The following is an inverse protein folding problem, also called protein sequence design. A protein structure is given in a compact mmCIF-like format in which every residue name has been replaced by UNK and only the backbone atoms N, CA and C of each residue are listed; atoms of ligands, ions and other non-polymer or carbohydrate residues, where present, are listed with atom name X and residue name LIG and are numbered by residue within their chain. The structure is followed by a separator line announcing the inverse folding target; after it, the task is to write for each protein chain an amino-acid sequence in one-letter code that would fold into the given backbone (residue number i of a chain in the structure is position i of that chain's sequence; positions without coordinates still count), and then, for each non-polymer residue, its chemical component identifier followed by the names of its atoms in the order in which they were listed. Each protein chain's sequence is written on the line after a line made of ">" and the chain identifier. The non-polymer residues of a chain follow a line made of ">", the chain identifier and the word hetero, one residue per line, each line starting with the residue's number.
data_IF_347317134849
#
_entry.id   IF_347317134849
#
_cell.length_a   1.000
_cell.length_b   1.000
_cell.length_c   1.000
_cell.angle_alpha   90.00
_cell.angle_beta   90.00
_cell.angle_gamma   90.00
#
_symmetry.space_group_name_H-M   'P 1'
#
loop_
_entity.id
_entity.type
_entity.pdbx_description
1 polymer ?
#
# COMPACT_ATOMS: atom_id res chain seq x y z
N UNK A 1 9.27 7.52 -4.48
CA UNK A 1 8.59 6.14 -4.11
C UNK A 1 7.54 6.26 -2.73
N UNK A 2 8.39 6.76 -1.64
CA UNK A 2 7.45 6.64 -0.29
C UNK A 2 6.42 6.73 -0.58
N UNK A 3 6.31 8.13 -0.81
CA UNK A 3 5.16 9.10 -0.94
C UNK A 3 3.97 9.41 -2.25
N UNK A 4 4.67 8.39 -3.16
CA UNK A 4 3.67 7.47 -4.32
C UNK A 4 3.09 6.86 -3.78
N UNK A 5 4.06 5.09 -3.02
CA UNK A 5 2.86 4.16 -2.34
C UNK A 5 1.97 5.18 -1.44
N UNK A 6 2.23 6.26 -0.41
CA UNK A 6 0.94 6.70 0.38
C UNK A 6 -0.27 7.25 -0.85
N UNK A 7 0.30 7.99 -2.14
CA UNK A 7 -0.44 8.22 -2.83
C UNK A 7 -1.63 7.23 -3.42
N UNK A 8 -1.05 6.14 -3.50
CA UNK A 8 -1.63 5.08 -4.01
C UNK A 8 -2.47 4.25 -2.75
N UNK A 9 -1.99 4.18 -2.13
CA UNK A 9 -2.85 3.89 -0.80
C UNK A 9 -4.51 4.84 -0.53
N UNK A 10 -3.98 6.23 -0.46
CA UNK A 10 -4.83 7.26 -0.21
C UNK A 10 -5.95 7.02 -1.40
N UNK A 11 -5.38 6.91 -2.42
CA UNK A 11 -6.45 7.16 -3.90
C UNK A 11 -7.12 5.27 -3.80
N UNK A 12 -6.87 4.79 -3.40
CA UNK A 12 -7.17 3.24 -3.09
C UNK A 12 -8.31 3.30 -1.88
N UNK A 13 -7.93 3.65 -1.31
CA UNK A 13 -9.18 3.99 0.62
C UNK A 13 -10.74 4.80 -0.29
N UNK A 14 -10.10 5.83 -1.11
CA UNK A 14 -11.14 6.50 -1.74
C UNK A 14 -11.80 6.33 -3.01
N UNK A 15 -11.70 5.32 -3.17
CA UNK A 15 -12.14 4.50 -4.93
C UNK A 15 -11.72 5.52 -6.01
N UNK A 16 -10.74 6.29 -5.92
CA UNK A 16 -11.00 7.69 -6.45
C UNK A 16 -10.60 6.86 -7.99
N UNK A 17 -10.28 5.86 -8.60
CA UNK A 17 -10.49 5.47 -10.42
C UNK A 17 -11.46 5.41 -10.68
N UNK A 18 -12.68 4.68 -9.76
CA UNK A 18 -14.18 4.59 -9.98
C UNK A 18 -14.77 5.69 -9.99
N UNK A 19 -14.19 6.88 -9.20
CA UNK A 19 -14.76 8.17 -8.77
C UNK A 19 -14.55 8.76 -10.43
N UNK A 20 -13.42 8.61 -10.88
CA UNK A 20 -12.98 9.52 -12.04
C UNK A 20 -13.85 9.16 -13.23
N UNK A 21 -13.85 7.58 -13.54
CA UNK A 21 -14.86 7.10 -14.37
C UNK A 21 -15.87 7.32 -14.58
N UNK A 22 -16.24 7.53 -13.34
CA UNK A 22 -17.78 8.07 -13.46
C UNK A 22 -18.31 9.59 -13.79
N UNK A 23 -17.18 10.24 -13.02
CA UNK A 23 -17.30 11.75 -13.31
C UNK A 23 -17.16 12.09 -14.93
N UNK A 24 -16.49 10.85 -15.87
CA UNK A 24 -16.08 11.35 -17.59
C UNK A 24 -17.69 11.46 -17.83
N UNK A 25 -18.79 10.42 -17.20
CA UNK A 25 -20.61 10.49 -17.58
C UNK A 25 -21.03 11.28 -17.42
N UNK A 26 -20.63 11.90 -16.48
CA UNK A 26 -21.24 13.32 -15.22
C UNK A 26 -21.87 12.42 -14.78
N UNK A 27 -21.50 11.26 -14.00
CA UNK A 27 -22.62 10.51 -13.30
C UNK A 27 -21.87 11.06 -11.78
N UNK A 28 -22.46 11.94 -10.53
CA UNK A 28 -22.12 12.14 -9.49
C UNK A 28 -22.93 11.93 -8.22
N UNK A 29 -23.82 10.69 -8.40
CA UNK A 29 -24.57 10.18 -7.04
C UNK A 29 -23.51 9.35 -6.43
N UNK A 30 -23.75 9.35 -5.18
CA UNK A 30 -22.58 8.98 -4.24
C UNK A 30 -22.75 7.63 -4.00
N UNK A 31 -23.89 6.92 -4.52
CA UNK A 31 -24.16 5.44 -4.10
C UNK A 31 -22.63 4.67 -4.96
N UNK A 32 -21.82 3.96 -3.61
CA UNK A 32 -21.33 2.93 -4.52
C UNK A 32 -19.57 3.68 -4.32
N UNK A 33 -19.36 5.02 -3.85
CA UNK A 33 -18.25 5.66 -4.34
C UNK A 33 -17.72 5.69 -2.25
N UNK A 34 -18.37 5.26 -1.66
CA UNK A 34 -18.06 5.40 0.10
C UNK A 34 -16.46 4.41 -0.09
N UNK A 35 -15.47 5.54 0.25
CA UNK A 35 -14.45 4.78 0.72
C UNK A 35 -13.97 4.29 2.24
N UNK A 36 -12.61 4.63 2.57
CA UNK A 36 -12.42 4.24 3.83
C UNK A 36 -11.50 5.31 4.53
N UNK A 37 -11.47 5.66 5.52
CA UNK A 37 -10.63 6.73 6.17
C UNK A 37 -9.18 5.75 6.35
N UNK A 38 -8.12 5.81 5.84
CA UNK A 38 -7.26 5.85 6.44
C UNK A 38 -6.57 5.49 7.93
N UNK A 39 -7.07 6.08 8.21
CA UNK A 39 -6.77 6.55 10.09
C UNK A 39 -7.60 5.35 10.68
N UNK A 40 -8.27 4.81 10.18
CA UNK A 40 -9.40 3.53 10.19
C UNK A 40 -8.42 1.81 10.04
N UNK A 41 -7.58 2.05 9.33
CA UNK A 41 -7.25 0.65 8.47
C UNK A 41 -5.49 0.35 9.10
N UNK A 42 -5.34 -0.67 9.42
CA UNK A 42 -4.18 -1.27 9.42
C UNK A 42 -3.29 -1.25 8.17
N UNK A 43 -2.16 -1.11 8.38
CA UNK A 43 -0.40 -0.69 7.13
C UNK A 43 0.18 -1.98 7.24
N UNK A 44 0.53 -2.56 6.61
CA UNK A 44 1.34 -3.69 6.50
C UNK A 44 2.62 -3.12 6.01
N UNK A 45 3.64 -3.43 6.41
CA UNK A 45 5.10 -2.73 5.24
C UNK A 45 6.07 -4.44 5.29
N UNK A 46 6.30 -4.93 4.38
CA UNK A 46 7.15 -5.61 4.16
C UNK A 46 8.51 -5.22 3.28
N UNK A 47 9.39 -5.02 4.65
CA UNK A 47 10.54 -4.32 3.95
C UNK A 47 10.85 -3.62 4.66
N UNK A 48 11.80 -3.30 5.99
CA UNK A 48 12.18 -1.94 6.43
C UNK A 48 13.25 -1.25 6.24
N UNK A 49 13.45 -1.70 5.27
CA UNK A 49 14.89 -0.46 4.48
C UNK A 49 14.24 0.89 4.70
N UNK A 50 15.10 1.66 3.53
CA UNK A 50 15.18 3.34 3.48
C UNK A 50 13.74 3.53 3.13
N UNK A 51 13.50 2.66 1.88
CA UNK A 51 12.15 3.07 1.53
C UNK A 51 11.03 2.99 2.23
N UNK A 52 10.94 1.39 3.35
CA UNK A 52 9.56 1.34 4.08
C UNK A 52 9.77 1.88 5.29
N UNK A 53 11.00 1.91 5.61
CA UNK A 53 11.20 2.72 7.06
C UNK A 53 10.44 4.54 6.51
N UNK A 54 10.68 4.92 4.90
CA UNK A 54 10.03 6.38 5.04
C UNK A 54 8.68 6.25 4.85
N UNK A 55 8.08 5.04 4.43
CA UNK A 55 6.61 5.10 4.26
C UNK A 55 6.42 4.65 5.83
N UNK A 56 6.78 4.14 6.82
CA UNK A 56 6.23 4.37 8.01
C UNK A 56 6.37 5.35 8.84
N UNK A 57 7.61 6.72 8.71
CA UNK A 57 7.40 7.48 9.12
C UNK A 57 6.71 8.06 8.62
N UNK A 58 5.92 8.75 7.46
CA UNK A 58 5.13 9.28 6.81
C UNK A 58 3.71 8.68 7.78
N UNK A 59 3.83 7.77 7.21
CA UNK A 59 2.63 7.63 8.40
C UNK A 59 2.09 7.25 9.33
N UNK A 60 2.62 7.29 10.14
CA UNK A 60 3.20 7.76 11.71
C UNK A 60 1.84 9.02 12.31
N UNK A 61 1.80 9.67 11.05
CA UNK A 61 0.88 10.57 11.71
C UNK A 61 -0.22 11.32 11.23
N UNK A 62 -0.60 9.31 10.20
CA UNK A 62 -1.88 9.44 9.70
C UNK A 62 -2.94 8.94 10.89
N UNK A 63 -2.66 8.53 12.09
CA UNK A 63 -3.53 7.57 13.04
C UNK A 63 -4.09 6.43 11.99
N UNK A 64 -3.21 5.55 11.42
CA UNK A 64 -3.54 4.39 11.25
C UNK A 64 -2.62 2.92 11.88
N UNK A 65 -2.99 1.55 12.15
CA UNK A 65 -2.41 1.10 12.74
C UNK A 65 -1.14 0.50 11.46
N UNK A 66 0.07 0.42 12.43
CA UNK A 66 1.56 0.45 11.96
C UNK A 66 1.84 -1.19 11.98
N UNK A 67 1.91 -2.12 11.17
CA UNK A 67 2.97 -3.10 11.13
C UNK A 67 4.11 -3.41 10.23
N UNK A 68 5.42 -3.80 10.88
CA UNK A 68 6.26 -4.06 9.82
C UNK A 68 6.83 -5.61 10.11
N UNK A 69 7.37 -6.18 8.74
CA UNK A 69 7.82 -7.12 8.71
C UNK A 69 9.60 -6.85 7.81
N UNK A 70 10.36 -7.67 8.62
CA UNK A 70 12.00 -7.25 7.67
C UNK A 70 12.31 -8.57 8.57
N UNK A 71 13.56 -9.15 7.83
CA UNK A 71 14.72 -9.98 8.49
C UNK A 71 15.94 -9.27 9.54
N UNK A 72 15.41 -8.22 9.38
CA UNK A 72 16.69 -7.68 10.42
C UNK A 72 15.55 -5.96 10.42
N UNK A 73 15.41 -6.49 11.86
CA UNK A 73 14.84 -5.52 12.43
C UNK A 73 15.14 -4.22 12.90
N UNK A 74 15.25 -2.71 12.72
CA UNK A 74 15.48 -1.41 12.62
C UNK A 74 14.87 -1.29 13.79
N UNK A 75 15.24 -0.53 14.90
CA UNK A 75 15.12 0.22 16.19
C UNK A 75 14.37 1.66 15.86
N UNK A 76 15.01 2.16 15.18
CA UNK A 76 13.33 3.09 14.74
C UNK A 76 12.34 3.42 14.04
N UNK A 77 12.53 2.03 13.37
CA UNK A 77 11.06 1.38 13.20
C UNK A 77 10.08 0.99 14.03
N UNK A 78 10.75 0.34 15.03
CA UNK A 78 10.24 -0.39 16.51
C UNK A 78 9.33 0.98 17.07
N UNK A 79 9.69 2.09 16.75
CA UNK A 79 9.03 2.97 17.61
C UNK A 79 7.70 3.59 17.04
N UNK A 80 7.37 3.17 15.67
CA UNK A 80 6.72 3.72 14.68
C UNK A 80 5.59 2.49 14.61
N UNK A 81 6.04 1.39 14.11
CA UNK A 81 5.26 0.31 13.78
C UNK A 81 5.69 -1.09 14.93
N UNK A 82 5.06 -1.96 14.73
CA UNK A 82 4.77 -3.74 15.20
C UNK A 82 5.30 -4.27 14.85
N UNK A 83 6.67 -5.03 14.71
CA UNK A 83 7.01 -5.80 14.08
C UNK A 83 6.72 -6.97 14.57
N UNK A 84 5.71 -7.99 13.08
CA UNK A 84 5.10 -8.66 13.33
C UNK A 84 6.00 -9.94 12.19
N UNK A 85 5.11 -11.14 12.04
CA UNK A 85 5.47 -12.25 11.61
C UNK A 85 4.57 -12.16 10.01
N UNK A 86 5.39 -12.74 8.96
CA UNK A 86 4.09 -12.69 7.66
C UNK A 86 3.02 -12.84 7.43
N UNK A 87 2.54 -13.68 8.36
CA UNK A 87 1.24 -14.49 8.69
C UNK A 87 0.17 -13.76 9.02
N UNK A 88 0.75 -13.12 10.70
CA UNK A 88 -0.13 -11.70 11.06
C UNK A 88 -0.57 -10.75 10.18
N UNK A 89 0.86 -10.13 9.33
CA UNK A 89 0.86 -8.92 8.73
C UNK A 89 -0.34 -9.49 7.63
N UNK A 90 -0.28 -10.26 6.69
CA UNK A 90 -1.28 -10.89 5.79
C UNK A 90 -2.53 -10.72 6.35
N UNK A 91 -2.83 -11.36 7.41
CA UNK A 91 -4.26 -11.19 7.87
C UNK A 91 -4.78 -10.02 8.81
N UNK A 92 -3.71 -9.35 9.67
CA UNK A 92 -4.21 -7.93 10.44
C UNK A 92 -4.35 -7.02 9.52
N UNK A 93 -3.74 -6.77 8.26
CA UNK A 93 -3.21 -5.63 7.30
C UNK A 93 -4.63 -5.51 6.39
N UNK A 94 -4.89 -4.01 6.45
CA UNK A 94 -6.29 -3.96 5.40
C UNK A 94 -5.11 -3.12 4.44
N UNK A 95 -4.27 -2.83 4.53
CA UNK A 95 -3.33 -2.49 3.02
C UNK A 95 -1.64 -3.02 3.53
N UNK A 96 -1.58 -3.81 2.78
CA UNK A 96 -0.14 -4.08 2.46
C UNK A 96 1.03 -3.15 1.66
N UNK A 97 1.99 -3.04 2.22
CA UNK A 97 3.05 -2.37 0.95
C UNK A 97 4.31 -3.20 1.17
N UNK A 98 5.23 -3.22 -0.18
CA UNK A 98 6.49 -4.56 0.15
C UNK A 98 7.75 -3.22 -0.38
N UNK A 99 8.78 -3.38 0.05
CA UNK A 99 9.71 -2.57 -0.35
C UNK A 99 11.01 -3.63 -0.17
N UNK A 100 10.85 -4.97 -0.60
CA UNK A 100 11.92 -5.27 -0.36
C UNK A 100 12.80 -5.58 -1.77
N UNK A 101 14.38 -5.91 -1.93
CA UNK A 101 15.14 -5.80 -2.95
C UNK A 101 14.27 -7.18 -3.29
N UNK A 102 14.72 -7.39 -5.11
CA UNK A 102 14.14 -8.40 -6.01
C UNK A 102 15.57 -9.47 -5.85
N UNK A 103 15.63 -10.77 -5.26
CA UNK A 103 16.60 -11.79 -4.90
C UNK A 103 16.09 -12.70 -5.40
N UNK A 104 17.18 -14.25 -5.18
CA UNK A 104 16.39 -15.10 -6.03
C UNK A 104 15.36 -15.72 -4.67
N UNK A 105 16.07 -15.47 -3.09
CA UNK A 105 15.72 -16.20 -2.32
C UNK A 105 14.30 -15.57 -2.09
N UNK A 106 13.54 -14.71 -2.70
CA UNK A 106 12.36 -13.66 -2.86
C UNK A 106 11.88 -13.68 -4.06
N UNK A 107 12.53 -14.36 -4.96
CA UNK A 107 11.90 -14.65 -6.38
C UNK A 107 10.47 -15.78 -6.08
N UNK A 108 9.57 -15.08 -6.22
CA UNK A 108 8.59 -15.95 -6.18
C UNK A 108 7.77 -15.57 -4.55
N UNK A 109 8.16 -14.71 -3.89
CA UNK A 109 7.40 -13.94 -2.69
C UNK A 109 6.38 -13.21 -2.76
N UNK A 110 6.52 -12.62 -4.07
CA UNK A 110 5.82 -11.47 -5.20
C UNK A 110 6.44 -10.95 -6.34
N UNK A 111 6.64 -11.77 -7.47
CA UNK A 111 7.46 -11.60 -8.79
C UNK A 111 7.81 -10.08 -8.95
N UNK A 112 8.82 -9.44 -8.73
CA UNK A 112 9.57 -8.27 -8.91
C UNK A 112 8.89 -6.89 -8.58
N UNK A 113 9.54 -6.50 -7.89
CA UNK A 113 9.43 -5.18 -6.91
C UNK A 113 7.55 -4.85 -7.20
N UNK A 114 6.90 -5.14 -6.01
CA UNK A 114 5.54 -4.76 -5.94
C UNK A 114 5.16 -4.10 -4.98
N UNK A 115 4.84 -2.86 -5.29
CA UNK A 115 3.50 -2.56 -4.10
C UNK A 115 2.22 -2.80 -3.97
N UNK A 116 2.27 -3.74 -3.25
CA UNK A 116 0.46 -4.60 -3.14
C UNK A 116 0.04 -4.36 -2.66
N UNK A 117 -1.07 -2.88 -3.09
CA UNK A 117 -2.08 -2.63 -2.18
C UNK A 117 -3.41 -4.06 -2.35
N UNK A 118 -3.54 -4.65 -1.04
CA UNK A 118 -4.42 -5.46 -0.97
C UNK A 118 -5.74 -5.07 -0.27
N UNK A 119 -7.04 -5.40 -0.19
CA UNK A 119 -8.40 -4.81 0.73
C UNK A 119 -9.03 -6.10 0.31
N UNK A 120 -9.38 -6.51 1.42
CA UNK A 120 -10.60 -7.89 1.58
C UNK A 120 -11.35 -7.53 0.92
N UNK A 121 -11.58 -8.57 0.32
CA UNK A 121 -13.52 -9.29 -0.65
C UNK A 121 -13.81 -8.72 -2.36
N UNK A 122 -12.61 -8.12 -2.87
CA UNK A 122 -12.73 -7.96 -4.04
C UNK A 122 -11.14 -7.81 -4.86
N UNK A 123 -10.47 -9.13 -5.88
CA UNK A 123 -9.42 -8.78 -6.44
C UNK A 123 -8.82 -7.68 -7.09
N UNK A 124 -8.16 -6.69 -7.21
CA UNK A 124 -7.41 -5.92 -8.26
C UNK A 124 -6.04 -5.71 -7.79
N UNK A 125 -5.13 -6.04 -8.80
CA UNK A 125 -3.76 -5.87 -8.39
C UNK A 125 -3.21 -4.34 -9.64
N UNK A 126 -2.04 -4.13 -8.49
CA UNK A 126 -1.92 -2.82 -8.62
C UNK A 126 0.55 -2.79 -8.75
N UNK A 127 0.62 -2.98 -9.81
CA UNK A 127 1.98 -3.52 -9.96
C UNK A 127 2.81 -1.89 -10.36
N UNK A 128 3.68 -1.43 -9.75
CA UNK A 128 4.39 -0.23 -10.76
C UNK A 128 6.18 -0.74 -10.37
N UNK A 129 6.27 -1.19 -12.08
CA UNK A 129 7.61 -0.63 -12.71
C UNK A 129 7.89 0.75 -12.46
N UNK A 130 8.74 1.22 -13.13
CA UNK A 130 9.25 2.72 -12.87
C UNK A 130 8.99 3.15 -14.29
N UNK A 131 8.57 2.27 -15.37
CA UNK A 131 7.54 2.24 -16.93
C UNK A 131 6.64 2.09 -16.78
N UNK A 132 5.76 1.75 -15.82
CA UNK A 132 4.05 1.67 -15.73
C UNK A 132 3.46 2.82 -15.28
N UNK A 133 4.03 3.88 -14.32
CA UNK A 133 3.41 5.33 -14.28
C UNK A 133 3.23 6.02 -15.48
N UNK A 134 4.10 5.59 -16.78
CA UNK A 134 3.54 6.20 -17.92
C UNK A 134 2.22 5.88 -18.13
N UNK A 135 1.78 4.39 -18.16
CA UNK A 135 0.22 3.63 -18.61
C UNK A 135 -0.60 4.25 -17.56
N UNK A 136 -0.47 4.30 -16.10
CA UNK A 136 -1.29 4.84 -15.13
C UNK A 136 -1.70 6.34 -15.50
N UNK A 137 -0.55 7.37 -15.65
CA UNK A 137 -1.27 8.84 -16.00
C UNK A 137 -2.02 8.87 -17.06
N UNK A 138 -2.14 7.64 -18.41
CA UNK A 138 -2.30 8.27 -19.63
C UNK A 138 -3.73 7.30 -19.61
N UNK A 139 -3.70 6.46 -18.78
CA UNK A 139 -5.33 5.62 -18.62
C UNK A 139 -6.18 6.14 -17.96
N UNK A 140 -5.87 7.57 -17.08
CA UNK A 140 -7.07 8.19 -16.45
C UNK A 140 -7.13 9.78 -17.42
#
# INVERSE_FOLDING_TARGET
>A
MANYAIMLMMMSCRRITHILKRAEIQEYLLKGKMGREISQCTIGVIGTGRIGRSVLQHLSGFGCCLLGFSVHQNSEVSQLAEYVNLETLYKESDIISIHVPSVPQNYHMINGMIVVLYFNNNLIYYVLHMELIYYIVYAI
#
